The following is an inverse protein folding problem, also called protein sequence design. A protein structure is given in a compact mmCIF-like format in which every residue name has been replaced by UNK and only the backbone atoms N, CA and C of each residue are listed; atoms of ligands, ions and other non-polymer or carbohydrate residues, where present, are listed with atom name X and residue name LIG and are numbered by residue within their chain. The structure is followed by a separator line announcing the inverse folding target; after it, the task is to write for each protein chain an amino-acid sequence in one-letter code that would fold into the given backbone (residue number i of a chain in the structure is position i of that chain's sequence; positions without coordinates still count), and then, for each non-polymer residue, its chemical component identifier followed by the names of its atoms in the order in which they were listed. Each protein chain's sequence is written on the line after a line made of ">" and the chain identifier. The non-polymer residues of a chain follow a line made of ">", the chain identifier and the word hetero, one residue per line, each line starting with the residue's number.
data_IF_389989589525
#
_entry.id   IF_389989589525
#
_cell.length_a   1.000
_cell.length_b   1.000
_cell.length_c   1.000
_cell.angle_alpha   90.00
_cell.angle_beta   90.00
_cell.angle_gamma   90.00
#
_symmetry.space_group_name_H-M   'P 1'
#
loop_
_entity.id
_entity.type
_entity.pdbx_description
1 polymer ?
2 non-polymer ?
3 water ?
#
# COMPACT_ATOMS: atom_id res chain seq x y z
N UNK A 1 10.29 -4.66 5.85
CA UNK A 1 10.70 -3.98 4.58
C UNK A 1 10.42 -4.86 3.35
N UNK A 2 9.70 -4.29 2.39
CA UNK A 2 9.05 -5.04 1.31
C UNK A 2 9.95 -5.26 0.09
N UNK A 3 11.10 -5.90 0.29
CA UNK A 3 12.14 -5.93 -0.74
C UNK A 3 11.80 -6.76 -1.97
N UNK A 4 10.87 -7.71 -1.81
CA UNK A 4 10.46 -8.58 -2.92
C UNK A 4 9.79 -7.79 -4.04
N UNK A 5 8.97 -6.82 -3.65
CA UNK A 5 8.40 -5.90 -4.62
C UNK A 5 9.48 -5.06 -5.30
N UNK A 6 10.47 -4.62 -4.54
CA UNK A 6 11.55 -3.81 -5.10
C UNK A 6 12.39 -4.63 -6.09
N UNK A 7 12.85 -5.80 -5.66
CA UNK A 7 13.63 -6.70 -6.50
C UNK A 7 12.88 -7.01 -7.79
N UNK A 8 11.55 -7.05 -7.68
CA UNK A 8 10.71 -7.32 -8.83
C UNK A 8 10.68 -6.17 -9.82
N UNK A 9 10.29 -4.99 -9.36
CA UNK A 9 10.27 -3.78 -10.21
C UNK A 9 11.65 -3.44 -10.77
N UNK A 10 12.70 -3.95 -10.15
CA UNK A 10 14.06 -3.71 -10.60
C UNK A 10 14.53 -4.72 -11.65
N UNK A 11 13.62 -5.58 -12.10
CA UNK A 11 13.93 -6.69 -13.00
C UNK A 11 15.11 -7.54 -12.51
N UNK A 12 15.21 -7.68 -11.19
CA UNK A 12 16.20 -8.54 -10.56
C UNK A 12 17.66 -8.08 -10.74
N UNK A 13 17.86 -6.78 -10.89
CA UNK A 13 19.21 -6.22 -10.79
C UNK A 13 19.57 -6.05 -9.32
N UNK A 14 18.54 -5.84 -8.50
CA UNK A 14 18.70 -5.62 -7.06
C UNK A 14 18.54 -6.91 -6.25
N UNK A 15 19.37 -7.09 -5.23
CA UNK A 15 19.12 -8.14 -4.28
C UNK A 15 18.48 -7.60 -3.00
N UNK A 16 18.35 -8.46 -2.00
CA UNK A 16 17.60 -8.12 -0.80
C UNK A 16 18.30 -7.00 -0.03
N UNK A 17 19.59 -6.84 -0.30
CA UNK A 17 20.42 -5.91 0.46
C UNK A 17 20.44 -4.53 -0.18
N UNK A 18 20.65 -4.50 -1.49
CA UNK A 18 20.65 -3.25 -2.24
C UNK A 18 19.25 -2.64 -2.30
N UNK A 19 18.25 -3.50 -2.17
CA UNK A 19 16.85 -3.09 -2.12
C UNK A 19 16.47 -2.42 -0.80
N UNK A 20 16.89 -3.02 0.31
CA UNK A 20 16.60 -2.46 1.61
C UNK A 20 17.35 -1.15 1.87
N UNK A 21 18.57 -1.04 1.36
CA UNK A 21 19.31 0.21 1.47
C UNK A 21 18.68 1.29 0.61
N UNK A 22 18.16 0.91 -0.55
CA UNK A 22 17.41 1.85 -1.39
C UNK A 22 16.18 2.48 -0.73
N UNK A 23 15.42 1.69 0.03
CA UNK A 23 14.23 2.23 0.69
C UNK A 23 14.61 3.28 1.74
N UNK A 24 15.63 2.98 2.52
CA UNK A 24 16.07 3.89 3.57
C UNK A 24 16.43 5.28 3.02
N UNK A 25 17.16 5.29 1.91
CA UNK A 25 17.57 6.53 1.27
C UNK A 25 16.39 7.26 0.64
N UNK A 26 15.46 6.48 0.08
CA UNK A 26 14.25 7.01 -0.56
C UNK A 26 13.38 7.77 0.44
N UNK A 27 13.45 7.33 1.69
CA UNK A 27 12.57 7.76 2.76
C UNK A 27 13.04 9.06 3.42
N UNK A 28 14.32 9.37 3.28
CA UNK A 28 14.86 10.55 3.91
C UNK A 28 15.91 11.18 3.01
N UNK A 29 15.52 12.29 2.39
CA UNK A 29 16.43 13.07 1.54
C UNK A 29 17.65 13.55 2.30
N UNK A 30 18.82 13.41 1.68
CA UNK A 30 20.09 13.88 2.24
C UNK A 30 20.53 13.07 3.45
N UNK A 31 19.95 11.88 3.63
CA UNK A 31 20.42 10.97 4.68
C UNK A 31 21.92 10.65 4.46
N UNK A 32 22.64 10.34 5.52
CA UNK A 32 24.07 10.03 5.37
C UNK A 32 24.34 8.52 5.40
N UNK A 33 25.54 8.12 5.00
CA UNK A 33 25.96 6.71 5.06
C UNK A 33 25.95 6.21 6.50
N UNK A 34 26.32 7.09 7.42
CA UNK A 34 26.39 6.71 8.82
C UNK A 34 25.02 6.40 9.41
N UNK A 35 23.98 7.09 8.96
CA UNK A 35 22.63 6.74 9.40
C UNK A 35 22.00 5.53 8.66
N UNK A 36 22.34 5.34 7.39
CA UNK A 36 21.96 4.10 6.72
C UNK A 36 22.54 2.88 7.44
N UNK A 37 23.76 2.99 7.95
CA UNK A 37 24.39 1.86 8.63
C UNK A 37 23.70 1.53 9.95
N UNK A 38 23.22 2.55 10.64
CA UNK A 38 22.67 2.36 11.98
C UNK A 38 21.26 1.75 11.98
N UNK A 39 20.50 1.99 10.91
CA UNK A 39 19.18 1.38 10.79
C UNK A 39 19.20 -0.01 10.13
N UNK A 40 20.39 -0.50 9.80
CA UNK A 40 20.56 -1.86 9.34
C UNK A 40 21.62 -2.58 10.16
N UNK A 41 21.33 -2.79 11.46
CA UNK A 41 22.27 -3.54 12.33
C UNK A 41 22.57 -4.91 11.75
N UNK A 42 21.56 -5.49 11.12
CA UNK A 42 21.66 -6.80 10.47
C UNK A 42 22.89 -6.94 9.57
N UNK A 43 23.34 -5.82 9.02
CA UNK A 43 24.38 -5.86 8.01
C UNK A 43 25.71 -5.33 8.50
N UNK A 44 26.78 -5.83 7.89
CA UNK A 44 28.10 -5.30 8.19
C UNK A 44 28.26 -3.85 7.79
N UNK A 45 29.03 -3.12 8.58
CA UNK A 45 29.17 -1.69 8.33
C UNK A 45 29.82 -1.42 6.95
N UNK A 46 30.78 -2.26 6.58
CA UNK A 46 31.41 -2.18 5.25
C UNK A 46 30.57 -2.85 4.17
N UNK A 47 29.65 -3.71 4.58
CA UNK A 47 28.68 -4.23 3.63
C UNK A 47 27.73 -3.13 3.15
N UNK A 48 27.21 -2.35 4.09
CA UNK A 48 26.33 -1.22 3.75
C UNK A 48 27.02 -0.21 2.83
N UNK A 49 28.27 0.12 3.14
CA UNK A 49 29.06 1.02 2.30
C UNK A 49 29.29 0.51 0.89
N UNK A 50 29.60 -0.78 0.78
CA UNK A 50 29.74 -1.43 -0.53
C UNK A 50 28.46 -1.32 -1.34
N UNK A 51 27.35 -1.70 -0.72
CA UNK A 51 26.09 -1.78 -1.43
C UNK A 51 25.50 -0.41 -1.73
N UNK A 52 25.86 0.59 -0.94
CA UNK A 52 25.57 1.98 -1.29
C UNK A 52 26.36 2.36 -2.55
N UNK A 53 27.61 1.91 -2.63
CA UNK A 53 28.44 2.19 -3.79
C UNK A 53 27.94 1.52 -5.05
N UNK A 54 27.45 0.29 -4.90
CA UNK A 54 26.81 -0.45 -5.99
C UNK A 54 25.55 0.26 -6.49
N UNK A 55 24.90 1.02 -5.62
CA UNK A 55 23.70 1.78 -5.99
C UNK A 55 24.03 3.10 -6.68
N UNK A 56 25.19 3.67 -6.36
CA UNK A 56 25.65 4.87 -7.08
C UNK A 56 26.22 4.55 -8.46
N UNK A 57 26.83 3.37 -8.59
CA UNK A 57 27.33 2.92 -9.88
C UNK A 57 26.23 2.43 -10.82
N UNK A 58 25.00 2.39 -10.33
CA UNK A 58 23.90 1.93 -11.16
C UNK A 58 22.93 3.03 -11.57
N UNK A 59 23.06 4.19 -10.93
CA UNK A 59 22.30 5.36 -11.34
C UNK A 59 21.01 5.40 -10.57
N UNK A 60 21.03 4.79 -9.39
CA UNK A 60 19.86 4.76 -8.51
C UNK A 60 20.04 5.76 -7.33
N UNK A 61 21.28 5.84 -6.87
CA UNK A 61 21.62 6.88 -5.88
C UNK A 61 22.78 7.74 -6.34
N UNK A 62 22.79 8.99 -5.91
CA UNK A 62 23.93 9.89 -6.12
C UNK A 62 24.21 10.62 -4.80
N UNK A 63 25.46 11.01 -4.59
CA UNK A 63 25.81 11.79 -3.41
C UNK A 63 25.65 13.30 -3.63
N UNK A 64 25.00 13.96 -2.68
CA UNK A 64 24.96 15.42 -2.64
C UNK A 64 25.77 15.94 -1.46
N UNK A 65 27.01 16.33 -1.73
CA UNK A 65 27.95 16.65 -0.67
C UNK A 65 28.22 15.46 0.23
N UNK A 66 27.61 15.48 1.41
CA UNK A 66 27.76 14.43 2.40
C UNK A 66 26.55 13.49 2.44
N UNK A 67 25.47 13.91 1.78
CA UNK A 67 24.21 13.20 1.88
C UNK A 67 23.90 12.35 0.67
N UNK A 68 22.96 11.43 0.85
CA UNK A 68 22.56 10.49 -0.20
C UNK A 68 21.14 10.74 -0.65
N UNK A 69 20.92 10.70 -1.95
CA UNK A 69 19.63 11.03 -2.52
C UNK A 69 19.38 10.16 -3.76
N UNK A 70 18.12 9.79 -3.98
CA UNK A 70 17.79 8.82 -5.04
C UNK A 70 17.49 9.52 -6.36
N UNK A 71 17.88 8.86 -7.44
CA UNK A 71 17.72 9.37 -8.78
C UNK A 71 16.28 9.16 -9.23
N UNK A 72 15.90 9.79 -10.35
CA UNK A 72 14.61 9.51 -10.95
C UNK A 72 14.41 8.04 -11.31
N UNK A 73 15.43 7.40 -11.88
CA UNK A 73 15.39 5.96 -12.14
C UNK A 73 14.92 5.20 -10.91
N UNK A 74 15.60 5.44 -9.79
CA UNK A 74 15.27 4.81 -8.51
C UNK A 74 13.84 5.04 -8.04
N UNK A 75 13.32 6.25 -8.23
CA UNK A 75 11.97 6.57 -7.80
C UNK A 75 10.88 5.96 -8.70
N UNK A 76 11.27 5.49 -9.88
CA UNK A 76 10.34 4.73 -10.72
C UNK A 76 10.15 3.32 -10.17
N UNK A 77 11.27 2.70 -9.78
CA UNK A 77 11.27 1.39 -9.12
C UNK A 77 10.47 1.41 -7.82
N UNK A 78 10.66 2.46 -7.02
CA UNK A 78 9.96 2.65 -5.76
C UNK A 78 8.44 2.80 -5.95
N UNK A 79 8.03 3.59 -6.94
CA UNK A 79 6.60 3.86 -7.12
C UNK A 79 5.88 2.66 -7.76
N UNK A 80 6.55 2.01 -8.70
CA UNK A 80 6.11 0.72 -9.23
C UNK A 80 5.94 -0.28 -8.08
N UNK A 81 7.01 -0.49 -7.33
CA UNK A 81 7.00 -1.40 -6.20
C UNK A 81 5.86 -1.16 -5.19
N UNK A 82 5.64 0.09 -4.80
CA UNK A 82 4.63 0.39 -3.79
C UNK A 82 3.22 0.22 -4.33
N UNK A 83 3.06 0.42 -5.63
CA UNK A 83 1.75 0.26 -6.27
C UNK A 83 1.36 -1.23 -6.37
N UNK A 84 2.32 -2.06 -6.78
CA UNK A 84 2.24 -3.52 -6.69
C UNK A 84 1.77 -3.98 -5.32
N UNK A 85 2.56 -3.66 -4.30
CA UNK A 85 2.25 -4.03 -2.94
C UNK A 85 0.85 -3.55 -2.56
N UNK A 86 0.60 -2.26 -2.76
CA UNK A 86 -0.65 -1.65 -2.34
C UNK A 86 -1.89 -2.36 -2.90
N UNK A 87 -1.79 -2.83 -4.14
CA UNK A 87 -2.91 -3.53 -4.76
C UNK A 87 -3.10 -4.95 -4.21
N UNK A 88 -2.01 -5.58 -3.79
CA UNK A 88 -2.06 -6.94 -3.25
C UNK A 88 -2.52 -6.98 -1.79
N UNK A 89 -2.49 -5.81 -1.15
CA UNK A 89 -2.85 -5.68 0.25
C UNK A 89 -3.98 -4.69 0.48
N UNK A 90 -4.68 -4.29 -0.57
CA UNK A 90 -5.56 -3.12 -0.48
C UNK A 90 -6.54 -3.13 0.68
N UNK A 91 -7.27 -4.23 0.92
CA UNK A 91 -8.27 -4.18 2.00
C UNK A 91 -7.64 -4.12 3.39
N UNK A 92 -6.39 -4.57 3.48
CA UNK A 92 -5.64 -4.51 4.73
C UNK A 92 -5.09 -3.12 5.01
N UNK A 93 -4.70 -2.42 3.95
CA UNK A 93 -4.16 -1.06 4.07
C UNK A 93 -5.24 -0.01 4.33
N UNK A 94 -6.42 -0.21 3.75
CA UNK A 94 -7.44 0.82 3.63
C UNK A 94 -8.39 0.99 4.81
N UNK A 95 -8.27 0.13 5.82
CA UNK A 95 -9.16 0.17 6.98
C UNK A 95 -9.11 1.50 7.75
N UNK B 1 -8.54 4.89 10.06
CA UNK B 1 -9.11 4.84 8.67
C UNK B 1 -8.28 5.50 7.58
N UNK B 2 -8.12 4.78 6.46
CA UNK B 2 -7.67 5.38 5.19
C UNK B 2 -8.80 5.28 4.16
N UNK B 3 -10.02 5.35 4.69
CA UNK B 3 -11.23 5.09 3.94
C UNK B 3 -11.54 6.18 2.92
N UNK B 4 -11.10 7.40 3.19
CA UNK B 4 -11.36 8.50 2.28
C UNK B 4 -10.74 8.29 0.90
N UNK B 5 -9.75 7.41 0.81
CA UNK B 5 -9.19 7.04 -0.49
C UNK B 5 -10.17 6.24 -1.32
N UNK B 6 -11.03 5.46 -0.64
CA UNK B 6 -12.12 4.72 -1.30
C UNK B 6 -13.14 5.71 -1.80
N UNK B 7 -13.41 6.72 -0.98
CA UNK B 7 -14.32 7.80 -1.35
C UNK B 7 -13.84 8.57 -2.59
N UNK B 8 -12.56 8.91 -2.63
CA UNK B 8 -11.96 9.51 -3.83
C UNK B 8 -12.06 8.58 -5.04
N UNK B 9 -11.55 7.35 -4.87
CA UNK B 9 -11.53 6.37 -5.96
C UNK B 9 -12.91 6.16 -6.55
N UNK B 10 -13.92 6.24 -5.70
CA UNK B 10 -15.31 6.07 -6.12
C UNK B 10 -15.91 7.33 -6.74
N UNK B 11 -15.05 8.32 -7.02
CA UNK B 11 -15.48 9.67 -7.42
C UNK B 11 -16.49 10.26 -6.42
N UNK B 12 -16.21 10.07 -5.14
CA UNK B 12 -16.97 10.68 -4.04
C UNK B 12 -18.45 10.28 -3.94
N UNK B 13 -18.85 9.20 -4.59
CA UNK B 13 -20.24 8.75 -4.51
C UNK B 13 -20.49 7.77 -3.36
N UNK B 14 -19.45 7.49 -2.58
CA UNK B 14 -19.56 6.75 -1.32
C UNK B 14 -19.17 7.67 -0.15
N UNK B 15 -19.73 7.42 1.04
CA UNK B 15 -19.33 8.19 2.22
C UNK B 15 -18.48 7.37 3.19
N UNK B 16 -18.20 7.90 4.38
CA UNK B 16 -17.35 7.15 5.31
C UNK B 16 -17.97 5.83 5.71
N UNK B 17 -19.30 5.77 5.73
CA UNK B 17 -19.95 4.57 6.26
C UNK B 17 -20.14 3.41 5.29
N UNK B 18 -20.73 3.68 4.13
CA UNK B 18 -20.82 2.68 3.07
C UNK B 18 -19.43 2.17 2.66
N UNK B 19 -18.43 3.04 2.76
CA UNK B 19 -17.06 2.70 2.39
C UNK B 19 -16.42 1.79 3.44
N UNK B 20 -16.68 2.08 4.71
CA UNK B 20 -16.30 1.18 5.80
C UNK B 20 -16.92 -0.20 5.62
N UNK B 21 -18.23 -0.23 5.37
CA UNK B 21 -18.94 -1.50 5.19
C UNK B 21 -18.41 -2.27 3.98
N UNK B 22 -18.09 -1.54 2.91
CA UNK B 22 -17.47 -2.14 1.74
C UNK B 22 -16.15 -2.83 2.08
N UNK B 23 -15.31 -2.15 2.87
CA UNK B 23 -14.04 -2.73 3.29
C UNK B 23 -14.24 -4.01 4.09
N UNK B 24 -15.19 -4.00 5.02
CA UNK B 24 -15.45 -5.19 5.83
C UNK B 24 -15.79 -6.39 4.95
N UNK B 25 -16.56 -6.17 3.89
CA UNK B 25 -17.04 -7.25 3.02
C UNK B 25 -15.95 -7.74 2.07
N UNK B 26 -15.11 -6.81 1.62
CA UNK B 26 -13.99 -7.13 0.74
C UNK B 26 -12.96 -8.02 1.46
N UNK B 27 -12.89 -7.89 2.78
CA UNK B 27 -12.01 -8.72 3.59
C UNK B 27 -12.46 -10.18 3.76
N UNK B 28 -13.75 -10.43 3.60
CA UNK B 28 -14.27 -11.77 3.81
C UNK B 28 -15.37 -12.11 2.82
N UNK B 29 -15.01 -12.88 1.81
CA UNK B 29 -15.99 -13.45 0.90
C UNK B 29 -17.07 -14.23 1.66
N UNK B 30 -18.33 -13.94 1.33
CA UNK B 30 -19.46 -14.70 1.89
C UNK B 30 -19.74 -14.36 3.35
N UNK B 31 -19.13 -13.29 3.86
CA UNK B 31 -19.51 -12.78 5.18
C UNK B 31 -21.01 -12.45 5.22
N UNK B 32 -21.65 -12.75 6.33
CA UNK B 32 -23.08 -12.49 6.44
C UNK B 32 -23.33 -11.05 6.90
N UNK B 33 -24.53 -10.55 6.66
CA UNK B 33 -24.92 -9.23 7.14
C UNK B 33 -24.82 -9.15 8.66
N UNK B 34 -25.14 -10.25 9.34
CA UNK B 34 -25.05 -10.28 10.79
C UNK B 34 -23.62 -10.13 11.31
N UNK B 35 -22.65 -10.66 10.59
CA UNK B 35 -21.25 -10.44 10.97
C UNK B 35 -20.77 -9.00 10.78
N UNK B 36 -21.13 -8.39 9.65
CA UNK B 36 -20.89 -6.96 9.42
C UNK B 36 -21.47 -6.08 10.55
N UNK B 37 -22.75 -6.28 10.87
CA UNK B 37 -23.39 -5.55 11.97
C UNK B 37 -22.69 -5.84 13.30
N UNK B 38 -22.15 -7.05 13.44
CA UNK B 38 -21.50 -7.46 14.67
C UNK B 38 -20.25 -6.62 14.93
N UNK B 39 -19.43 -6.43 13.91
CA UNK B 39 -18.23 -5.62 14.07
C UNK B 39 -18.47 -4.11 13.97
N UNK B 40 -19.72 -3.69 13.81
CA UNK B 40 -20.02 -2.26 13.73
C UNK B 40 -21.16 -1.80 14.66
N UNK B 41 -21.00 -1.99 15.98
CA UNK B 41 -22.06 -1.65 16.94
C UNK B 41 -22.34 -0.14 17.05
N UNK B 42 -21.36 0.67 16.68
CA UNK B 42 -21.51 2.13 16.73
C UNK B 42 -22.41 2.66 15.62
N UNK B 43 -22.62 1.85 14.58
CA UNK B 43 -23.52 2.22 13.49
C UNK B 43 -24.97 1.79 13.74
N UNK B 44 -25.16 0.59 14.29
CA UNK B 44 -26.50 0.07 14.54
C UNK B 44 -27.05 -0.77 13.40
N UNK B 45 -27.99 -1.67 13.71
CA UNK B 45 -28.50 -2.64 12.72
C UNK B 45 -29.08 -1.92 11.51
N UNK B 46 -29.98 -0.99 11.77
CA UNK B 46 -30.66 -0.24 10.71
C UNK B 46 -29.67 0.38 9.71
N UNK B 47 -28.65 1.06 10.21
CA UNK B 47 -27.71 1.77 9.34
C UNK B 47 -26.81 0.80 8.59
N UNK B 48 -26.33 -0.25 9.26
CA UNK B 48 -25.52 -1.25 8.58
C UNK B 48 -26.30 -1.95 7.46
N UNK B 49 -27.52 -2.40 7.79
CA UNK B 49 -28.38 -3.06 6.82
C UNK B 49 -28.68 -2.14 5.63
N UNK B 50 -28.97 -0.88 5.94
CA UNK B 50 -29.28 0.13 4.94
C UNK B 50 -28.14 0.31 3.94
N UNK B 51 -26.93 0.45 4.47
CA UNK B 51 -25.77 0.73 3.65
C UNK B 51 -25.36 -0.48 2.83
N UNK B 52 -25.53 -1.67 3.40
CA UNK B 52 -25.38 -2.91 2.63
C UNK B 52 -26.34 -2.91 1.44
N UNK B 53 -27.58 -2.50 1.69
CA UNK B 53 -28.58 -2.43 0.64
C UNK B 53 -28.21 -1.49 -0.48
N UNK B 54 -27.61 -0.36 -0.12
CA UNK B 54 -27.11 0.64 -1.07
C UNK B 54 -26.01 0.04 -1.96
N UNK B 55 -25.06 -0.66 -1.34
CA UNK B 55 -23.97 -1.27 -2.08
C UNK B 55 -24.47 -2.34 -3.04
N UNK B 56 -25.44 -3.13 -2.60
CA UNK B 56 -26.07 -4.11 -3.48
C UNK B 56 -26.77 -3.42 -4.66
N UNK B 57 -27.57 -2.40 -4.37
CA UNK B 57 -28.29 -1.70 -5.43
C UNK B 57 -27.35 -0.94 -6.39
N UNK B 58 -26.16 -0.61 -5.91
CA UNK B 58 -25.14 0.05 -6.72
C UNK B 58 -24.27 -0.93 -7.51
N UNK B 59 -24.42 -2.22 -7.23
CA UNK B 59 -23.64 -3.23 -7.94
C UNK B 59 -22.21 -3.34 -7.46
N UNK B 60 -21.95 -2.84 -6.26
CA UNK B 60 -20.64 -2.96 -5.63
C UNK B 60 -20.54 -4.26 -4.82
N UNK B 61 -21.67 -4.71 -4.29
CA UNK B 61 -21.74 -5.93 -3.51
C UNK B 61 -22.88 -6.79 -4.09
N UNK B 62 -22.79 -8.09 -3.88
CA UNK B 62 -23.76 -9.05 -4.38
C UNK B 62 -24.11 -10.00 -3.23
N UNK B 63 -25.40 -10.18 -2.97
CA UNK B 63 -25.86 -11.25 -2.08
C UNK B 63 -25.55 -12.60 -2.74
N UNK B 64 -24.88 -13.47 -2.02
CA UNK B 64 -24.54 -14.79 -2.54
C UNK B 64 -24.82 -15.81 -1.45
N UNK B 65 -26.00 -16.43 -1.52
CA UNK B 65 -26.43 -17.30 -0.44
C UNK B 65 -26.86 -16.53 0.79
N UNK B 66 -26.31 -16.92 1.93
CA UNK B 66 -26.58 -16.22 3.19
C UNK B 66 -25.57 -15.09 3.45
N UNK B 67 -24.76 -14.80 2.45
CA UNK B 67 -23.63 -13.91 2.66
C UNK B 67 -23.44 -12.89 1.56
N UNK B 68 -22.33 -12.16 1.66
CA UNK B 68 -22.11 -10.99 0.82
C UNK B 68 -20.75 -11.09 0.15
N UNK B 69 -20.70 -10.74 -1.12
CA UNK B 69 -19.43 -10.72 -1.84
C UNK B 69 -19.31 -9.47 -2.73
N UNK B 70 -18.11 -8.90 -2.81
CA UNK B 70 -17.93 -7.70 -3.63
C UNK B 70 -17.85 -8.07 -5.10
N UNK B 71 -18.21 -7.12 -5.96
CA UNK B 71 -18.23 -7.34 -7.39
C UNK B 71 -16.91 -6.93 -8.04
N UNK B 72 -16.80 -7.13 -9.34
CA UNK B 72 -15.65 -6.61 -10.07
C UNK B 72 -15.56 -5.09 -10.04
N UNK B 73 -16.70 -4.41 -10.09
CA UNK B 73 -16.72 -2.95 -10.02
C UNK B 73 -16.10 -2.44 -8.72
N UNK B 74 -16.39 -3.12 -7.62
CA UNK B 74 -15.81 -2.76 -6.32
C UNK B 74 -14.32 -3.12 -6.20
N UNK B 75 -13.87 -4.14 -6.91
CA UNK B 75 -12.45 -4.48 -6.93
C UNK B 75 -11.63 -3.36 -7.57
N UNK B 76 -12.15 -2.82 -8.67
CA UNK B 76 -11.61 -1.62 -9.35
C UNK B 76 -11.48 -0.41 -8.43
N UNK B 77 -12.60 -0.02 -7.83
CA UNK B 77 -12.61 1.06 -6.85
C UNK B 77 -11.55 0.84 -5.76
N UNK B 78 -11.45 -0.39 -5.26
CA UNK B 78 -10.53 -0.68 -4.17
C UNK B 78 -9.06 -0.71 -4.60
N UNK B 79 -8.80 -1.11 -5.84
CA UNK B 79 -7.44 -1.07 -6.36
C UNK B 79 -7.03 0.38 -6.67
N UNK B 80 -7.95 1.17 -7.21
CA UNK B 80 -7.73 2.60 -7.41
C UNK B 80 -7.42 3.34 -6.10
N UNK B 81 -8.15 3.00 -5.04
CA UNK B 81 -7.93 3.57 -3.71
C UNK B 81 -6.53 3.25 -3.15
N UNK B 82 -6.14 1.98 -3.26
CA UNK B 82 -4.81 1.54 -2.87
C UNK B 82 -3.73 2.21 -3.71
N UNK B 83 -3.96 2.31 -5.01
CA UNK B 83 -3.03 2.98 -5.91
C UNK B 83 -2.84 4.48 -5.60
N UNK B 84 -3.93 5.21 -5.39
CA UNK B 84 -3.85 6.61 -4.98
C UNK B 84 -2.99 6.77 -3.73
N UNK B 85 -3.29 5.96 -2.72
CA UNK B 85 -2.61 6.01 -1.44
C UNK B 85 -1.12 5.69 -1.59
N UNK B 86 -0.81 4.72 -2.44
CA UNK B 86 0.57 4.30 -2.65
C UNK B 86 1.35 5.39 -3.36
N UNK B 87 0.73 5.98 -4.38
CA UNK B 87 1.36 7.06 -5.13
C UNK B 87 1.71 8.28 -4.26
N UNK B 88 0.94 8.48 -3.19
CA UNK B 88 1.17 9.57 -2.27
C UNK B 88 2.15 9.25 -1.13
N UNK B 89 2.30 7.98 -0.76
CA UNK B 89 3.19 7.61 0.35
C UNK B 89 4.14 6.44 0.02
N UNK B 90 4.63 6.38 -1.22
CA UNK B 90 5.33 5.17 -1.71
C UNK B 90 6.43 4.60 -0.81
N UNK B 91 7.47 5.38 -0.47
CA UNK B 91 8.55 4.78 0.34
C UNK B 91 8.14 4.46 1.78
N UNK B 92 7.09 5.11 2.25
CA UNK B 92 6.54 4.82 3.57
C UNK B 92 5.76 3.50 3.62
N UNK B 93 5.20 3.08 2.49
CA UNK B 93 4.54 1.78 2.36
C UNK B 93 5.52 0.59 2.39
N UNK B 94 6.66 0.77 1.74
CA UNK B 94 7.60 -0.32 1.52
C UNK B 94 8.52 -0.56 2.71
N UNK B 95 8.45 0.32 3.69
CA UNK B 95 9.38 0.32 4.81
C UNK B 95 9.30 -0.98 5.60
X LIG C 1 27.82 -8.31 -0.04
X LIG C 1 27.15 -8.28 1.31
X LIG C 1 29.02 -7.15 -0.24
X LIG C 1 26.99 -8.20 -1.40
X LIG C 1 28.82 -9.60 0.17
#
# INVERSE_FOLDING_TARGET
>A
SKVTYIIKASNDVLNEKTATILITIAKKDFITAAEVREVHPDLGNAVVNSNIGVLIKKGLVEKSGDGLIITGEAQDIISNAATLYAQENAPELLK
>B
SKVTYIIKASNDVLNEKTATILITIAKKDFITAAEVREVHPDLGNAVVNSNIGVLIKKGLVEKSGDGLIITGEAQDIISNAATLYAQENAPELLK
>C hetero
1 SO4 S O1 O2 O3 O4
#
